data_IF_700039319325
#
_entry.id   IF_700039319325
#
_cell.length_a   1.000
_cell.length_b   1.000
_cell.length_c   1.000
_cell.angle_alpha   90.00
_cell.angle_beta   90.00
_cell.angle_gamma   90.00
#
_symmetry.space_group_name_H-M   'P 1'
#
loop_
_entity.id
_entity.type
_entity.pdbx_description
1 polymer ?
#
# COMPACT_ATOMS: atom_id res chain seq x y z
N UNK A 1 -12.75 -30.72 1.79
CA UNK A 1 -13.71 -30.11 3.08
C UNK A 1 -12.94 -28.71 3.42
N UNK A 2 -13.37 -28.11 2.33
CA UNK A 2 -12.72 -26.66 2.72
C UNK A 2 -13.39 -25.37 3.68
N UNK A 3 -12.26 -25.17 4.97
CA UNK A 3 -13.07 -23.93 5.71
C UNK A 3 -13.00 -22.70 4.99
N UNK A 4 -14.12 -22.08 4.84
CA UNK A 4 -14.91 -20.32 4.49
C UNK A 4 -14.12 -19.69 5.19
N UNK A 5 -13.15 -19.02 4.25
CA UNK A 5 -12.43 -18.04 5.08
C UNK A 5 -13.28 -16.70 5.45
N UNK A 6 -13.65 -16.30 6.43
CA UNK A 6 -15.04 -15.60 7.36
C UNK A 6 -14.09 -14.01 6.16
N UNK A 7 -15.37 -13.36 5.69
CA UNK A 7 -14.84 -12.03 5.45
C UNK A 7 -14.73 -11.10 6.35
N UNK A 8 -14.79 -11.83 7.66
CA UNK A 8 -14.85 -10.37 8.35
C UNK A 8 -13.71 -10.34 9.00
N UNK A 9 -12.42 -10.29 8.39
CA UNK A 9 -11.16 -9.67 9.02
C UNK A 9 -10.77 -8.27 8.37
N UNK A 10 -10.61 -7.84 9.29
CA UNK A 10 -9.80 -6.80 9.78
C UNK A 10 -10.04 -5.23 9.11
N UNK A 11 -10.87 -4.95 9.97
CA UNK A 11 -11.02 -3.46 10.47
C UNK A 11 -9.57 -2.93 10.78
N UNK A 12 -8.43 -2.26 10.42
CA UNK A 12 -7.26 -1.84 10.72
C UNK A 12 -7.93 -1.17 11.92
N UNK A 13 -6.82 -0.70 13.25
CA UNK A 13 -7.50 0.12 14.17
C UNK A 13 -7.30 0.80 13.62
N UNK A 14 -7.94 1.94 14.08
CA UNK A 14 -8.19 3.37 14.30
C UNK A 14 -7.41 4.01 15.23
N UNK A 15 -5.73 3.66 15.48
CA UNK A 15 -4.91 4.29 16.39
C UNK A 15 -4.00 5.05 15.60
N UNK A 16 -4.50 6.46 15.26
CA UNK A 16 -3.98 7.30 15.97
C UNK A 16 -4.95 8.28 14.93
N UNK A 17 -6.04 8.72 16.15
CA UNK A 17 -6.63 10.25 15.55
C UNK A 17 -5.44 11.17 15.69
N UNK A 18 -4.32 11.23 15.76
CA UNK A 18 -3.59 12.96 15.19
C UNK A 18 -4.88 13.55 14.21
N UNK A 19 -5.59 14.15 15.60
CA UNK A 19 -6.69 15.46 14.82
C UNK A 19 -5.87 16.49 13.85
N UNK A 20 -4.90 16.02 13.53
CA UNK A 20 -4.36 16.94 12.75
C UNK A 20 -4.16 16.93 11.23
N UNK A 21 -3.98 15.55 10.75
CA UNK A 21 -4.05 15.43 9.09
C UNK A 21 -5.20 15.99 8.96
N UNK A 22 -5.34 17.27 8.37
CA UNK A 22 -5.71 17.76 7.42
C UNK A 22 -6.01 18.55 6.11
N UNK A 23 -6.51 17.38 4.97
CA UNK A 23 -7.69 17.03 4.72
C UNK A 23 -7.72 15.44 5.58
N UNK A 24 -8.68 15.25 5.93
CA UNK A 24 -9.35 13.67 6.34
C UNK A 24 -8.89 12.89 5.32
N UNK A 25 -8.27 11.70 5.18
CA UNK A 25 -7.94 10.77 4.49
C UNK A 25 -9.01 9.83 4.08
N UNK A 26 -9.51 9.75 2.62
CA UNK A 26 -10.66 9.18 2.34
C UNK A 26 -10.62 7.45 2.60
N UNK A 27 -11.43 7.00 3.02
CA UNK A 27 -11.07 5.36 3.23
C UNK A 27 -11.31 4.38 1.70
N UNK A 28 -10.30 3.45 1.61
CA UNK A 28 -10.00 3.03 0.27
C UNK A 28 -10.00 1.47 0.60
N UNK A 29 -10.60 0.84 -0.22
CA UNK A 29 -11.12 -1.02 -0.23
C UNK A 29 -9.39 -1.56 0.01
N UNK A 30 -9.34 -2.73 0.61
CA UNK A 30 -8.57 -3.35 1.09
C UNK A 30 -8.07 -3.68 -0.43
N UNK A 31 -8.51 -4.50 -1.45
CA UNK A 31 -8.10 -4.67 -2.85
C UNK A 31 -7.48 -3.30 -3.25
N UNK A 32 -7.21 -2.58 -3.15
CA UNK A 32 -6.29 -1.49 -3.53
C UNK A 32 -4.79 -1.66 -3.00
N UNK A 33 -4.34 -2.61 -1.69
CA UNK A 33 -3.24 -2.49 -1.29
C UNK A 33 -2.79 -3.85 -1.99
N UNK A 34 -3.00 -4.80 -2.68
CA UNK A 34 -2.31 -5.69 -2.91
C UNK A 34 -1.17 -5.81 -4.14
N UNK A 35 -0.75 -7.05 -4.67
CA UNK A 35 0.36 -6.53 -5.71
C UNK A 35 -0.63 -6.21 -6.87
N UNK A 36 0.49 -5.22 -7.89
CA UNK A 36 -0.22 -4.74 -8.89
C UNK A 36 -1.37 -4.02 -9.03
N UNK A 37 -1.79 -3.55 -7.45
CA UNK A 37 -3.21 -2.75 -7.46
C UNK A 37 -3.22 -1.29 -8.51
N UNK A 38 -4.35 -1.63 -9.29
CA UNK A 38 -4.38 -0.12 -10.23
C UNK A 38 -5.00 1.13 -9.10
N UNK A 39 -4.21 2.04 -9.02
CA UNK A 39 -4.37 3.21 -8.45
C UNK A 39 -4.43 4.46 -9.39
N UNK A 40 -5.07 5.07 -8.85
CA UNK A 40 -4.91 6.42 -9.77
C UNK A 40 -5.66 7.55 -8.77
N UNK A 41 -5.13 8.75 -9.06
CA UNK A 41 -5.02 9.97 -8.50
C UNK A 41 -6.30 10.27 -7.68
N UNK A 42 -7.52 9.85 -8.44
CA UNK A 42 -8.57 10.25 -8.03
C UNK A 42 -9.19 9.24 -7.18
N UNK A 43 -8.72 8.13 -6.49
CA UNK A 43 -8.93 7.20 -4.95
C UNK A 43 -8.52 8.15 -4.46
N UNK A 44 -7.59 8.95 -3.98
CA UNK A 44 -7.58 9.78 -2.94
C UNK A 44 -7.70 11.18 -2.66
N UNK A 45 -8.08 11.57 -4.02
CA UNK A 45 -8.06 13.15 -3.73
C UNK A 45 -9.47 13.54 -2.48
N UNK A 46 -9.24 14.35 -2.18
CA UNK A 46 -10.62 14.42 -0.55
C UNK A 46 -11.23 15.87 -1.33
N UNK A 47 -10.99 16.92 -2.52
CA UNK A 47 -11.62 17.56 -3.35
C UNK A 47 -11.98 17.39 -4.46
N UNK A 48 -13.47 17.57 -4.98
CA UNK A 48 -13.13 17.50 -6.84
C UNK A 48 -13.21 18.90 -7.29
N UNK A 49 -12.28 18.56 -8.67
CA UNK A 49 -12.22 19.71 -9.35
C UNK A 49 -13.06 19.49 -10.58
N UNK A 50 -14.13 18.83 -10.71
CA UNK A 50 -14.64 18.26 -12.07
C UNK A 50 -15.72 19.93 -12.18
N UNK A 51 -15.52 20.87 -11.95
CA UNK A 51 -16.00 21.77 -12.33
C UNK A 51 -15.20 22.76 -13.47
N UNK A 52 -13.81 22.32 -13.31
CA UNK A 52 -12.52 22.71 -14.09
C UNK A 52 -12.38 22.31 -15.35
N UNK A 53 -12.21 23.00 -16.39
CA UNK A 53 -12.36 22.50 -17.28
C UNK A 53 -11.19 21.38 -18.02
N UNK A 54 -11.14 20.45 -18.44
CA UNK A 54 -10.45 18.75 -18.73
C UNK A 54 -9.44 19.98 -19.49
N UNK A 55 -8.13 19.60 -19.04
CA UNK A 55 -6.60 20.03 -19.45
C UNK A 55 -6.60 19.11 -21.29
N UNK A 56 -6.01 19.77 -21.86
CA UNK A 56 -6.07 19.50 -23.29
C UNK A 56 -4.89 18.03 -23.30
N UNK A 57 -5.60 16.82 -24.59
CA UNK A 57 -4.77 15.89 -24.48
C UNK A 57 -3.71 15.94 -25.79
N UNK A 58 -2.99 15.27 -24.90
CA UNK A 58 -1.47 15.12 -25.61
C UNK A 58 -1.34 13.88 -25.75
N UNK A 59 -1.44 13.17 -25.63
CA UNK A 59 -1.30 11.61 -25.20
C UNK A 59 -0.91 10.80 -27.40
N UNK A 60 -0.08 10.88 -27.22
CA UNK A 60 0.48 9.92 -28.67
C UNK A 60 0.42 8.33 -28.12
N UNK A 61 0.77 7.32 -27.23
CA UNK A 61 0.89 6.55 -26.74
C UNK A 61 -0.39 5.45 -26.19
N UNK A 62 -0.38 4.35 -26.52
CA UNK A 62 -1.17 3.40 -25.75
C UNK A 62 -0.89 2.47 -24.79
N UNK A 63 -1.80 2.28 -23.58
CA UNK A 63 -1.63 1.33 -22.70
C UNK A 63 -1.38 0.05 -22.94
N UNK A 64 -0.27 -0.73 -22.23
CA UNK A 64 -0.08 -2.29 -21.65
C UNK A 64 -1.37 -2.49 -21.23
N UNK A 65 -2.21 -3.97 -22.04
CA UNK A 65 -3.25 -4.77 -22.02
C UNK A 65 -2.85 -5.90 -21.03
N UNK A 66 -0.71 -6.20 -20.96
CA UNK A 66 -0.43 -7.15 -19.75
C UNK A 66 -1.30 -6.16 -17.98
N UNK A 67 -0.52 -4.87 -18.17
CA UNK A 67 -1.09 -4.21 -17.18
C UNK A 67 -2.71 -3.89 -16.70
N UNK A 68 -3.42 -3.66 -17.72
CA UNK A 68 -4.51 -3.98 -17.95
C UNK A 68 -5.17 -4.61 -17.69
N UNK A 69 -4.89 -5.78 -17.28
CA UNK A 69 -5.32 -7.30 -16.74
C UNK A 69 -5.06 -7.71 -15.15
N UNK A 70 -4.02 -7.13 -15.19
CA UNK A 70 -4.34 -7.01 -13.66
C UNK A 70 -4.95 -6.52 -12.36
N UNK A 71 -6.50 -5.62 -13.18
CA UNK A 71 -7.58 -4.95 -12.31
C UNK A 71 -8.35 -6.69 -12.23
N UNK A 72 -8.05 -7.50 -12.66
CA UNK A 72 -8.58 -9.07 -12.26
C UNK A 72 -8.05 -9.77 -11.32
N UNK A 73 -7.14 -9.71 -10.86
CA UNK A 73 -5.77 -10.43 -9.60
C UNK A 73 -6.03 -9.79 -8.76
N UNK A 74 -7.48 -8.43 -8.33
CA UNK A 74 -7.85 -8.28 -7.00
C UNK A 74 -9.40 -8.52 -6.83
N UNK A 75 -9.73 -9.32 -7.71
CA UNK A 75 -10.72 -10.34 -7.85
C UNK A 75 -11.11 -11.63 -6.97
N UNK A 76 -11.41 -11.35 -5.89
CA UNK A 76 -11.12 -12.55 -5.06
C UNK A 76 -11.67 -13.73 -5.87
N UNK A 77 -13.12 -13.89 -6.40
CA UNK A 77 -13.72 -15.11 -7.17
C UNK A 77 -12.87 -15.31 -8.50
N UNK A 78 -11.86 -14.70 -9.00
CA UNK A 78 -10.78 -15.37 -9.89
C UNK A 78 -9.39 -16.01 -9.58
N UNK A 79 -9.35 -17.01 -10.21
CA UNK A 79 -8.05 -17.72 -10.44
C UNK A 79 -6.71 -16.97 -11.37
N UNK A 80 -5.77 -16.60 -11.03
CA UNK A 80 -5.05 -15.65 -12.39
C UNK A 80 -4.07 -16.55 -12.79
N UNK A 81 -4.21 -17.01 -13.87
CA UNK A 81 -2.89 -18.21 -14.33
C UNK A 81 -2.42 -17.27 -15.72
N UNK A 82 -2.44 -15.80 -15.76
CA UNK A 82 -1.86 -14.71 -16.83
C UNK A 82 -1.31 -14.19 -15.61
N UNK A 83 -0.22 -12.82 -16.49
CA UNK A 83 0.05 -12.01 -15.70
C UNK A 83 1.61 -12.09 -15.78
N UNK A 84 2.01 -13.05 -15.23
CA UNK A 84 3.44 -13.68 -15.04
C UNK A 84 4.20 -13.09 -13.71
N UNK A 85 3.37 -13.03 -12.75
CA UNK A 85 3.35 -12.40 -11.74
C UNK A 85 4.57 -13.15 -10.55
N UNK A 86 5.22 -13.40 -10.07
CA UNK A 86 6.18 -14.61 -9.10
C UNK A 86 5.47 -14.36 -7.89
N UNK A 87 5.33 -15.60 -7.41
CA UNK A 87 4.95 -15.74 -5.68
C UNK A 87 6.11 -15.60 -4.87
N UNK A 88 5.39 -14.63 -3.91
CA UNK A 88 6.13 -14.20 -2.38
C UNK A 88 6.95 -15.41 -2.04
N UNK A 89 6.85 -16.60 -2.08
CA UNK A 89 7.90 -17.68 -1.94
C UNK A 89 9.18 -17.44 -2.36
N UNK A 90 9.68 -17.21 -3.68
CA UNK A 90 10.60 -17.31 -4.69
C UNK A 90 11.69 -15.83 -4.20
N UNK A 91 11.01 -14.76 -3.35
CA UNK A 91 11.38 -13.64 -2.97
C UNK A 91 12.87 -14.27 -1.60
N UNK A 92 13.71 -13.81 -1.62
CA UNK A 92 15.21 -14.18 -1.02
C UNK A 92 14.81 -13.22 0.44
N UNK A 93 14.03 -12.85 0.47
CA UNK A 93 13.76 -11.61 1.79
C UNK A 93 12.38 -12.12 2.63
N UNK A 94 13.29 -11.88 4.01
CA UNK A 94 12.03 -12.29 4.82
C UNK A 94 11.47 -11.06 5.44
N UNK A 95 12.36 -10.39 5.91
CA UNK A 95 11.63 -9.01 6.39
C UNK A 95 12.92 -8.03 5.95
N UNK A 96 12.64 -7.01 6.33
CA UNK A 96 13.46 -5.72 5.86
C UNK A 96 12.98 -4.67 6.77
N UNK A 97 14.23 -4.31 7.18
CA UNK A 97 14.36 -3.38 8.49
C UNK A 97 14.89 -2.06 8.54
N UNK A 98 14.63 -0.91 8.81
CA UNK A 98 15.53 0.48 8.58
C UNK A 98 15.66 1.13 9.80
N UNK A 99 16.23 2.03 10.18
CA UNK A 99 16.56 3.02 11.11
C UNK A 99 16.87 4.24 10.45
N UNK A 100 15.41 5.49 10.81
CA UNK A 100 15.61 6.66 10.17
C UNK A 100 16.65 7.61 11.08
N UNK A 101 17.57 8.58 10.54
CA UNK A 101 18.46 8.92 10.90
C UNK A 101 17.82 10.17 12.19
N UNK A 102 16.74 10.35 12.01
CA UNK A 102 16.05 11.72 12.82
C UNK A 102 15.64 10.35 14.16
N UNK A 103 15.59 9.23 13.83
CA UNK A 103 15.35 8.71 15.61
C UNK A 103 16.50 8.92 16.38
N UNK A 104 16.44 9.29 17.28
CA UNK A 104 17.31 9.88 18.39
C UNK A 104 18.49 8.70 19.04
N UNK A 105 19.31 8.24 18.93
CA UNK A 105 20.33 7.45 19.45
C UNK A 105 20.16 6.14 20.47
N UNK A 106 19.22 7.26 21.51
CA UNK A 106 19.22 6.64 22.76
C UNK A 106 18.03 5.74 22.44
N UNK A 107 17.37 5.60 21.61
CA UNK A 107 16.35 4.53 21.22
C UNK A 107 17.17 3.59 20.48
N UNK A 108 18.18 3.28 20.19
CA UNK A 108 19.15 2.76 19.26
C UNK A 108 19.72 1.52 20.19
N UNK A 109 19.85 1.17 21.58
CA UNK A 109 20.23 0.96 23.04
C UNK A 109 19.42 0.29 23.94
N UNK A 110 18.14 -0.75 22.75
CA UNK A 110 17.98 -1.95 23.36
C UNK A 110 17.60 -2.93 22.70
N UNK A 111 18.36 -4.46 23.08
CA UNK A 111 17.42 -5.97 22.30
C UNK A 111 18.07 -6.30 21.21
N UNK A 112 19.23 -6.57 21.56
CA UNK A 112 19.49 -8.35 20.90
C UNK A 112 19.05 -9.37 21.83
N UNK A 113 18.08 -9.23 22.85
CA UNK A 113 17.24 -10.58 23.53
C UNK A 113 15.72 -10.05 24.15
N UNK A 114 14.90 -10.50 23.23
CA UNK A 114 13.54 -10.48 24.12
C UNK A 114 12.40 -9.29 24.01
N UNK A 115 11.84 -9.77 23.21
CA UNK A 115 10.14 -9.47 23.39
C UNK A 115 9.94 -8.24 24.26
N UNK A 116 10.01 -6.82 23.39
CA UNK A 116 8.92 -6.07 24.28
C UNK A 116 9.46 -4.72 23.08
N UNK A 117 7.96 -4.21 22.53
CA UNK A 117 7.19 -3.25 21.64
C UNK A 117 8.18 -1.95 22.17
N UNK A 118 9.60 -1.91 21.58
CA UNK A 118 10.37 -0.19 21.84
C UNK A 118 11.48 -0.22 21.22
N UNK A 119 12.18 0.10 19.81
CA UNK A 119 13.29 0.71 19.67
C UNK A 119 12.51 1.15 18.15
N UNK A 120 13.03 2.19 17.53
CA UNK A 120 12.66 3.22 16.34
C UNK A 120 12.89 2.48 15.24
N UNK A 121 12.90 1.67 14.78
CA UNK A 121 12.91 0.59 13.71
C UNK A 121 11.57 0.23 13.09
N UNK A 122 11.74 0.84 11.74
CA UNK A 122 10.43 0.34 10.64
C UNK A 122 10.87 -1.11 10.07
N UNK A 123 10.27 -2.13 10.35
CA UNK A 123 10.03 -3.24 10.06
C UNK A 123 9.07 -3.78 9.35
N UNK A 124 9.13 -4.49 8.46
CA UNK A 124 8.20 -5.12 7.33
C UNK A 124 8.59 -6.38 6.63
N UNK A 125 7.69 -7.70 6.97
CA UNK A 125 7.64 -8.84 6.58
C UNK A 125 6.61 -9.05 5.53
N UNK A 126 6.96 -10.34 4.56
CA UNK A 126 5.96 -10.83 3.93
C UNK A 126 4.37 -10.93 4.42
N UNK A 127 4.20 -10.52 5.51
CA UNK A 127 2.97 -11.39 5.75
C UNK A 127 1.75 -10.31 6.72
N UNK A 128 2.56 -9.11 6.67
CA UNK A 128 1.73 -8.17 7.44
C UNK A 128 0.78 -7.71 6.70
N UNK A 129 0.57 -7.18 5.28
CA UNK A 129 -0.79 -7.45 4.98
C UNK A 129 -2.06 -8.22 4.92
N UNK A 130 -1.65 -9.49 5.16
CA UNK A 130 -2.58 -10.49 5.55
C UNK A 130 -2.85 -10.68 7.02
N UNK A 131 -1.69 -10.45 7.54
CA UNK A 131 -2.07 -10.22 9.28
C UNK A 131 -2.28 -8.94 9.77
N UNK A 132 -2.98 -7.97 8.81
CA UNK A 132 -3.39 -6.80 8.97
C UNK A 132 -2.44 -5.48 9.66
N UNK A 133 -1.04 -5.96 9.83
CA UNK A 133 0.19 -5.29 10.45
C UNK A 133 0.36 -3.74 9.97
N UNK A 134 -0.02 -4.20 8.67
CA UNK A 134 0.32 -2.88 7.49
C UNK A 134 -0.41 -2.92 6.30
N UNK A 135 -0.63 -1.26 5.77
CA UNK A 135 -1.18 -1.48 4.27
C UNK A 135 0.03 -1.99 3.07
N UNK A 136 0.99 -1.92 3.83
CA UNK A 136 2.06 -2.21 2.71
C UNK A 136 3.18 -2.89 3.14
N UNK A 137 3.33 -4.70 2.32
CA UNK A 137 4.24 -4.99 3.12
C UNK A 137 5.40 -5.61 2.04
N UNK A 138 6.32 -6.32 2.77
CA UNK A 138 7.69 -6.33 1.31
C UNK A 138 7.32 -7.54 0.30
N UNK A 139 6.27 -8.14 0.55
CA UNK A 139 5.76 -9.00 -0.56
C UNK A 139 5.16 -8.82 -1.71
N UNK A 140 4.23 -6.87 -1.44
CA UNK A 140 3.88 -6.12 -2.33
C UNK A 140 4.57 -5.34 -3.19
N UNK A 141 5.92 -4.77 -2.27
CA UNK A 141 6.97 -3.63 -2.54
C UNK A 141 8.03 -4.70 -3.40
N UNK A 142 8.01 -5.90 -3.16
CA UNK A 142 9.03 -6.28 -3.96
C UNK A 142 8.68 -7.36 -5.65
N UNK A 143 7.12 -7.16 -5.42
CA UNK A 143 7.11 -7.77 -6.84
C UNK A 143 6.76 -6.84 -7.88
N UNK A 144 5.93 -6.61 -9.24
CA UNK A 144 5.29 -6.14 -10.06
C UNK A 144 4.62 -4.91 -9.24
N UNK A 145 4.12 -3.78 -10.05
CA UNK A 145 3.69 -2.57 -9.95
C UNK A 145 3.02 -2.06 -10.84
N UNK A 146 2.17 -0.74 -10.61
CA UNK A 146 1.68 -0.08 -11.82
C UNK A 146 2.41 0.94 -12.58
N UNK A 147 2.23 1.42 -13.70
CA UNK A 147 3.06 2.42 -13.71
C UNK A 147 2.79 3.46 -12.93
N UNK A 148 2.16 3.81 -12.19
CA UNK A 148 1.56 5.06 -11.13
C UNK A 148 2.24 5.01 -10.10
N UNK A 149 3.01 3.82 -9.89
CA UNK A 149 3.62 3.18 -8.57
C UNK A 149 2.60 2.67 -7.37
N UNK A 150 3.18 2.78 -6.10
CA UNK A 150 2.35 1.83 -4.96
C UNK A 150 1.44 2.84 -4.60
N UNK A 151 -0.33 2.24 -4.30
CA UNK A 151 -0.92 3.19 -3.95
C UNK A 151 -0.97 4.09 -2.72
N UNK A 152 0.18 3.00 -1.49
CA UNK A 152 0.58 3.88 -0.38
C UNK A 152 1.34 4.77 -0.33
N UNK A 153 2.30 5.05 -1.24
CA UNK A 153 3.02 5.97 -1.95
C UNK A 153 2.23 7.12 -2.11
N UNK A 154 1.25 6.53 -3.47
CA UNK A 154 0.40 7.58 -4.09
C UNK A 154 -0.48 8.50 -2.94
N UNK A 155 -0.93 7.95 -2.55
CA UNK A 155 -1.75 8.38 -1.10
C UNK A 155 -0.74 9.20 -0.28
N UNK A 156 -0.14 8.94 0.28
CA UNK A 156 0.27 10.23 0.89
C UNK A 156 1.01 11.11 -0.09
N UNK A 157 1.53 10.94 -1.25
CA UNK A 157 2.34 12.49 -1.79
C UNK A 157 1.39 13.22 -2.27
N UNK A 158 0.02 12.52 -2.40
CA UNK A 158 -1.30 13.77 -2.79
C UNK A 158 -1.60 14.01 -1.67
N UNK A 159 -1.91 13.33 -0.31
CA UNK A 159 -2.71 13.96 1.27
C UNK A 159 -1.43 15.04 1.37
N UNK A 160 -0.18 14.96 1.31
CA UNK A 160 0.82 15.97 1.36
C UNK A 160 0.66 17.05 1.08
N UNK A 161 0.34 17.37 -0.57
CA UNK A 161 0.58 18.38 -1.17
C UNK A 161 -0.81 18.90 -1.02
N UNK A 162 -1.75 18.42 -0.69
CA UNK A 162 -3.17 18.85 -0.73
C UNK A 162 -3.11 19.94 1.13
N UNK A 163 -2.13 19.49 1.71
CA UNK A 163 -2.00 20.36 3.22
C UNK A 163 -1.46 21.48 3.14
N UNK A 164 -0.38 21.44 2.43
CA UNK A 164 1.07 22.61 1.88
C UNK A 164 -0.09 23.88 1.52
N UNK A 165 -1.44 24.43 1.69
CA UNK A 165 -2.04 25.46 1.42
C UNK A 165 -2.91 25.82 1.90
#
# INVERSE_FOLDING_TARGET
>A
MGEYINSDHASIPDTVTDAVLKPARRTVPASKWGVAAQCTTEDFKTRTDKHKPLAKDWNPRTGSSLKAAFKHLQNPDVISLGGGIPLSEFLPFETLSFTPSFVPSSSRSKSASDSSVDDACFRSSKTDLSEGRSVFDISVALNYSQGSGSPQLLRWILVSLLQGN
#
